data_IF_711481596205
#
_entry.id   IF_711481596205
#
_cell.length_a   1.000
_cell.length_b   1.000
_cell.length_c   1.000
_cell.angle_alpha   90.00
_cell.angle_beta   90.00
_cell.angle_gamma   90.00
#
_symmetry.space_group_name_H-M   'P 1'
#
loop_
_entity.id
_entity.type
_entity.pdbx_description
1 polymer ?
#
# COMPACT_ATOMS: atom_id res chain seq x y z
N UNK A 1 24.29 -21.22 -69.67
CA UNK A 1 23.06 -20.78 -69.11
C UNK A 1 23.33 -20.35 -68.12
N UNK A 2 22.53 -20.11 -67.54
CA UNK A 2 22.76 -19.37 -66.46
C UNK A 2 22.22 -17.79 -66.33
N UNK A 3 20.96 -17.17 -65.47
CA UNK A 3 20.24 -15.76 -65.95
C UNK A 3 20.37 -14.94 -65.37
N UNK A 4 20.70 -13.83 -65.55
CA UNK A 4 20.97 -12.01 -65.23
C UNK A 4 19.61 -11.78 -63.82
N UNK A 5 20.39 -10.75 -63.30
CA UNK A 5 19.30 -10.49 -61.66
C UNK A 5 18.23 -9.28 -62.33
N UNK A 6 17.26 -9.99 -61.43
CA UNK A 6 16.30 -9.57 -61.46
C UNK A 6 15.69 -8.06 -60.58
N UNK A 7 16.03 -7.23 -60.92
CA UNK A 7 15.37 -5.81 -60.18
C UNK A 7 14.09 -6.68 -59.39
N UNK A 8 13.81 -6.08 -57.84
CA UNK A 8 12.60 -5.56 -57.57
C UNK A 8 12.36 -4.26 -58.01
N UNK A 9 11.05 -3.69 -57.85
CA UNK A 9 10.23 -2.21 -58.40
C UNK A 9 10.21 -1.11 -57.19
N UNK A 10 10.74 0.11 -57.26
CA UNK A 10 10.23 1.46 -56.27
C UNK A 10 8.79 1.41 -56.75
N UNK A 11 7.91 0.88 -55.40
CA UNK A 11 6.99 1.47 -55.27
C UNK A 11 6.68 3.27 -54.77
N UNK A 12 6.35 4.42 -55.78
CA UNK A 12 6.08 5.94 -55.00
C UNK A 12 4.30 5.44 -54.82
N UNK A 13 4.13 6.69 -54.16
CA UNK A 13 3.71 7.50 -53.73
C UNK A 13 1.87 7.01 -53.38
N UNK A 14 1.25 7.55 -52.41
CA UNK A 14 0.21 7.99 -52.58
C UNK A 14 -1.03 7.82 -51.37
N UNK A 15 -1.02 7.59 -50.03
CA UNK A 15 -2.15 7.27 -49.66
C UNK A 15 -2.18 8.63 -48.60
N UNK A 16 -2.47 9.75 -49.16
CA UNK A 16 -2.33 11.04 -48.04
C UNK A 16 -3.63 10.90 -47.34
N UNK A 17 -3.56 10.46 -45.88
CA UNK A 17 -4.72 10.55 -44.93
C UNK A 17 -4.86 12.36 -44.30
N UNK A 18 -6.24 12.38 -44.55
CA UNK A 18 -6.44 13.85 -43.41
C UNK A 18 -5.74 13.57 -42.07
N UNK A 19 -5.29 14.52 -41.56
CA UNK A 19 -5.19 14.47 -39.91
C UNK A 19 -6.50 15.24 -39.64
N UNK A 20 -7.31 14.58 -38.43
CA UNK A 20 -8.01 15.23 -37.88
C UNK A 20 -7.46 16.31 -36.77
N UNK A 21 -8.37 17.75 -37.46
CA UNK A 21 -7.94 18.31 -36.63
C UNK A 21 -8.03 18.30 -35.06
N UNK A 22 -6.97 19.02 -33.88
CA UNK A 22 -6.84 18.67 -32.63
C UNK A 22 -8.52 18.66 -32.29
N UNK A 23 -9.28 18.27 -31.27
CA UNK A 23 -10.44 18.81 -30.79
C UNK A 23 -10.16 19.63 -29.62
N UNK A 24 -10.92 20.96 -29.40
CA UNK A 24 -10.40 22.03 -28.65
C UNK A 24 -10.89 21.56 -27.36
N UNK A 25 -9.93 22.08 -26.38
CA UNK A 25 -10.03 21.83 -25.18
C UNK A 25 -11.04 22.24 -24.21
N UNK A 26 -11.82 21.52 -23.23
CA UNK A 26 -12.67 21.43 -22.98
C UNK A 26 -12.76 22.30 -21.99
N UNK A 27 -13.69 23.75 -22.40
CA UNK A 27 -13.84 25.30 -21.85
C UNK A 27 -13.75 24.81 -20.31
N UNK A 28 -13.40 25.36 -19.47
CA UNK A 28 -12.92 25.32 -18.05
C UNK A 28 -14.57 26.07 -17.56
N UNK A 29 -15.19 25.49 -16.88
CA UNK A 29 -16.15 26.25 -16.03
C UNK A 29 -15.52 26.76 -14.84
N UNK A 30 -16.01 27.85 -14.53
CA UNK A 30 -15.59 28.77 -13.23
C UNK A 30 -15.84 27.98 -12.12
N UNK A 31 -14.53 27.18 -11.62
CA UNK A 31 -15.27 26.90 -10.19
C UNK A 31 -15.42 27.94 -9.02
N UNK A 32 -17.04 27.71 -8.37
CA UNK A 32 -17.84 28.36 -7.76
C UNK A 32 -17.12 29.01 -6.58
N UNK A 33 -16.25 30.25 -6.62
CA UNK A 33 -15.75 30.57 -5.31
C UNK A 33 -17.01 30.78 -4.16
N UNK A 34 -16.31 29.95 -2.91
CA UNK A 34 -17.10 30.63 -2.14
C UNK A 34 -17.04 31.99 -1.63
N UNK A 35 -18.09 32.85 -0.69
CA UNK A 35 -18.13 34.52 -1.11
C UNK A 35 -16.99 34.12 0.08
N UNK A 36 -15.76 34.81 0.21
CA UNK A 36 -15.02 34.59 1.19
C UNK A 36 -16.12 35.84 2.52
N UNK A 37 -15.58 35.25 3.79
CA UNK A 37 -15.91 35.94 5.01
C UNK A 37 -14.86 36.80 5.29
N UNK A 38 -15.78 37.70 5.56
CA UNK A 38 -14.96 38.84 6.32
C UNK A 38 -14.70 38.44 8.01
N UNK A 39 -13.26 38.64 8.10
CA UNK A 39 -12.42 38.99 9.43
C UNK A 39 -12.49 40.23 9.71
N UNK A 40 -13.66 40.77 10.46
CA UNK A 40 -14.11 41.34 11.71
C UNK A 40 -13.71 41.36 12.80
N UNK A 41 -13.16 41.79 13.84
CA UNK A 41 -13.14 41.35 15.05
C UNK A 41 -14.01 41.75 16.09
N UNK A 42 -15.26 42.59 15.93
CA UNK A 42 -15.27 43.91 16.41
C UNK A 42 -17.27 43.44 16.93
N UNK A 43 -17.90 42.28 16.32
CA UNK A 43 -18.77 42.10 16.33
C UNK A 43 -19.20 40.31 17.06
N UNK A 44 -18.86 40.26 17.74
CA UNK A 44 -19.07 39.07 19.10
C UNK A 44 -19.66 38.87 19.76
N UNK A 45 -20.83 39.91 20.30
CA UNK A 45 -22.02 40.43 21.27
C UNK A 45 -23.27 40.64 20.83
N UNK A 46 -24.18 39.75 19.96
CA UNK A 46 -25.63 40.04 20.29
C UNK A 46 -26.49 38.69 19.69
N UNK A 47 -25.15 37.71 18.76
CA UNK A 47 -26.24 36.59 18.13
C UNK A 47 -25.80 34.27 18.61
N UNK A 48 -26.34 34.84 19.76
CA UNK A 48 -26.61 33.33 20.42
C UNK A 48 -27.60 32.65 20.66
N UNK A 49 -28.57 33.40 20.05
CA UNK A 49 -30.05 32.79 19.73
C UNK A 49 -30.92 32.74 18.29
N UNK A 50 -30.00 32.48 17.40
CA UNK A 50 -30.32 31.97 16.22
C UNK A 50 -29.40 31.20 15.65
N UNK A 51 -28.89 29.54 16.07
CA UNK A 51 -28.16 28.64 15.03
C UNK A 51 -28.67 28.01 14.14
N UNK A 52 -29.66 28.05 13.85
CA UNK A 52 -29.85 26.91 12.66
C UNK A 52 -30.61 27.29 11.78
N UNK A 53 -30.06 28.76 11.05
CA UNK A 53 -30.22 29.34 9.68
C UNK A 53 -29.24 29.88 9.04
N UNK A 54 -28.10 29.34 8.95
CA UNK A 54 -26.73 29.65 8.41
C UNK A 54 -25.97 27.86 8.10
N UNK A 55 -26.70 28.54 6.55
CA UNK A 55 -25.71 27.21 5.36
C UNK A 55 -25.60 25.67 5.80
N UNK A 56 -26.69 25.19 5.21
CA UNK A 56 -26.66 23.30 5.07
C UNK A 56 -25.31 22.78 4.24
N UNK A 57 -24.48 23.78 4.43
CA UNK A 57 -23.07 23.19 3.46
C UNK A 57 -21.82 23.08 4.29
N UNK A 58 -21.93 23.22 5.92
CA UNK A 58 -20.47 23.09 6.53
C UNK A 58 -20.68 21.57 7.41
N UNK A 59 -21.44 20.64 6.58
CA UNK A 59 -20.73 19.30 7.09
C UNK A 59 -19.53 18.85 6.64
N UNK A 60 -18.69 19.88 6.30
CA UNK A 60 -17.70 19.26 6.04
C UNK A 60 -16.31 19.00 7.10
N UNK A 61 -15.62 18.08 7.31
CA UNK A 61 -14.54 17.50 8.03
C UNK A 61 -13.89 18.01 9.09
N UNK A 62 -15.19 18.25 10.33
CA UNK A 62 -14.50 17.17 11.47
C UNK A 62 -14.05 16.02 11.38
N UNK A 63 -13.79 15.32 10.15
CA UNK A 63 -13.59 14.03 10.21
C UNK A 63 -11.94 14.33 10.65
N UNK A 64 -11.55 14.15 11.65
CA UNK A 64 -10.21 14.07 12.32
C UNK A 64 -9.63 13.73 11.17
N UNK A 65 -8.48 14.19 10.76
CA UNK A 65 -7.46 12.94 9.71
C UNK A 65 -6.40 12.51 10.36
N UNK A 66 -6.97 11.48 10.45
CA UNK A 66 -6.59 10.18 11.19
C UNK A 66 -5.41 10.24 9.48
N UNK A 67 -4.03 10.27 10.27
CA UNK A 67 -3.51 9.51 9.18
C UNK A 67 -3.16 8.56 8.91
N UNK A 68 -3.57 7.79 7.84
CA UNK A 68 -3.58 6.62 7.77
C UNK A 68 -2.64 6.15 6.93
N UNK A 69 -1.78 5.79 7.74
CA UNK A 69 -0.85 4.62 7.37
C UNK A 69 -1.27 3.57 6.83
N UNK A 70 -1.50 3.25 5.41
CA UNK A 70 -2.12 2.56 4.94
C UNK A 70 -0.72 1.31 3.86
N UNK A 71 -0.93 0.05 4.71
CA UNK A 71 -0.77 -0.74 4.01
C UNK A 71 -1.31 -1.43 2.55
N UNK A 72 -0.80 -1.78 1.71
CA UNK A 72 -1.45 -2.07 0.53
C UNK A 72 -2.02 -3.26 0.63
N UNK A 73 -2.80 -3.61 -0.40
CA UNK A 73 -2.83 -5.42 -0.75
C UNK A 73 -1.76 -6.31 -0.90
N UNK A 74 -0.67 -5.76 -1.42
CA UNK A 74 0.27 -6.39 -1.33
C UNK A 74 1.17 -6.86 -0.16
N UNK A 75 1.21 -5.44 0.73
CA UNK A 75 1.89 -5.73 2.31
C UNK A 75 1.19 -6.80 3.06
N UNK A 76 -0.37 -6.45 2.73
CA UNK A 76 -1.54 -7.02 3.62
C UNK A 76 -1.11 -8.48 3.44
N UNK A 77 -0.96 -9.00 1.96
CA UNK A 77 -1.19 -10.45 2.06
C UNK A 77 0.14 -10.86 1.68
N UNK A 78 1.13 -10.17 1.83
CA UNK A 78 3.01 -10.34 2.30
C UNK A 78 2.56 -10.97 3.79
N UNK A 79 2.16 -9.99 4.39
CA UNK A 79 2.15 -10.45 6.20
C UNK A 79 1.68 -11.62 6.73
N UNK A 80 0.19 -11.83 6.11
CA UNK A 80 -0.67 -13.04 5.88
C UNK A 80 0.10 -14.43 5.78
N UNK A 81 0.80 -14.26 4.59
CA UNK A 81 1.47 -15.79 3.68
C UNK A 81 2.68 -15.77 5.05
N UNK A 82 3.59 -14.60 5.60
CA UNK A 82 4.88 -14.98 6.48
C UNK A 82 3.84 -15.06 7.51
N UNK A 83 2.62 -14.63 8.14
CA UNK A 83 2.61 -15.50 9.80
C UNK A 83 1.52 -16.60 8.88
N UNK A 84 0.87 -17.47 8.23
CA UNK A 84 0.92 -18.62 8.20
C UNK A 84 2.05 -19.74 8.04
N UNK A 85 3.14 -19.30 7.35
CA UNK A 85 4.30 -20.32 7.23
C UNK A 85 4.98 -19.95 8.38
N UNK A 86 4.53 -19.16 9.38
CA UNK A 86 5.37 -18.82 10.85
C UNK A 86 4.05 -19.31 11.88
N UNK A 87 3.39 -19.99 11.92
CA UNK A 87 2.11 -20.92 12.52
C UNK A 87 2.45 -22.30 12.32
N UNK A 88 2.95 -23.03 10.70
CA UNK A 88 3.63 -23.74 10.93
C UNK A 88 4.96 -23.94 10.56
N UNK A 89 5.87 -23.37 11.00
CA UNK A 89 7.55 -23.64 11.52
C UNK A 89 7.62 -24.98 11.73
N UNK A 90 8.37 -25.71 10.96
CA UNK A 90 8.51 -26.58 11.36
C UNK A 90 7.99 -28.10 11.40
N UNK A 91 6.64 -27.78 10.99
CA UNK A 91 5.76 -28.60 10.42
C UNK A 91 5.76 -29.49 9.16
N UNK A 92 6.62 -29.10 8.19
CA UNK A 92 7.08 -29.12 6.77
C UNK A 92 6.60 -27.84 5.76
N UNK A 93 6.94 -28.33 4.73
CA UNK A 93 6.57 -27.31 3.54
C UNK A 93 5.30 -26.91 3.10
N UNK A 94 4.31 -25.77 3.14
CA UNK A 94 3.65 -25.49 2.71
C UNK A 94 3.32 -25.54 1.33
N UNK A 95 2.23 -25.99 0.81
CA UNK A 95 1.73 -25.63 -0.92
C UNK A 95 1.00 -24.29 -0.45
N UNK A 96 1.02 -23.45 -2.45
CA UNK A 96 0.84 -22.30 -2.50
C UNK A 96 -0.77 -21.78 -2.05
N UNK A 97 -1.80 -23.26 -2.59
CA UNK A 97 -3.22 -23.34 -2.18
C UNK A 97 -3.56 -23.35 -0.79
N UNK A 98 -2.88 -23.81 0.03
CA UNK A 98 -3.25 -24.24 1.29
C UNK A 98 -3.10 -22.72 2.09
N UNK A 99 -1.99 -21.65 1.34
CA UNK A 99 -1.58 -20.59 1.95
C UNK A 99 -2.80 -20.05 1.59
N UNK A 100 -2.94 -20.05 0.54
CA UNK A 100 -4.03 -19.19 -0.06
C UNK A 100 -5.57 -19.49 0.92
N UNK A 101 -6.22 -20.37 0.73
CA UNK A 101 -6.76 -20.74 1.80
C UNK A 101 -7.25 -20.64 3.29
N UNK A 102 -5.47 -20.79 3.75
CA UNK A 102 -6.25 -20.64 5.34
C UNK A 102 -5.97 -18.65 5.31
N UNK A 103 -5.16 -18.13 4.64
CA UNK A 103 -4.91 -16.62 4.88
C UNK A 103 -5.96 -15.89 4.08
N UNK A 104 -7.23 -16.78 2.86
CA UNK A 104 -8.10 -15.69 2.62
C UNK A 104 -7.72 -14.89 1.27
N UNK A 105 -6.38 -15.23 0.94
CA UNK A 105 -5.72 -14.60 0.15
C UNK A 105 -5.93 -15.39 -1.67
N UNK A 106 -6.46 -14.77 -2.66
CA UNK A 106 -6.61 -14.26 -3.52
C UNK A 106 -5.16 -15.88 -4.35
N UNK A 107 -5.86 -16.85 -5.14
CA UNK A 107 -5.34 -17.59 -5.71
C UNK A 107 -3.91 -17.37 -6.37
N UNK A 108 -4.61 -16.10 -7.11
CA UNK A 108 -3.69 -15.81 -8.83
C UNK A 108 -2.97 -14.52 -8.24
N UNK A 109 -3.01 -14.36 -7.19
CA UNK A 109 -1.92 -13.31 -6.77
C UNK A 109 -0.63 -13.27 -5.59
N UNK A 110 -1.22 -14.77 -5.00
CA UNK A 110 -0.30 -15.17 -3.94
C UNK A 110 1.19 -15.63 -4.64
N UNK A 111 1.18 -16.22 -6.09
CA UNK A 111 2.33 -15.80 -6.57
C UNK A 111 3.32 -15.01 -7.00
N UNK A 112 2.82 -14.10 -6.99
CA UNK A 112 3.48 -12.88 -7.12
C UNK A 112 4.15 -12.38 -5.60
N UNK A 113 3.65 -12.51 -4.58
CA UNK A 113 4.14 -12.18 -3.24
C UNK A 113 4.96 -13.20 -3.10
N UNK A 114 4.59 -14.17 -2.98
CA UNK A 114 5.60 -15.29 -2.78
C UNK A 114 6.99 -15.20 -3.58
N UNK A 115 6.55 -14.99 -4.95
CA UNK A 115 8.15 -14.59 -5.56
C UNK A 115 8.81 -13.30 -4.68
N UNK A 116 8.24 -11.94 -4.14
CA UNK A 116 9.35 -11.15 -3.68
C UNK A 116 9.91 -11.40 -2.55
N UNK A 117 8.94 -12.59 -1.93
CA UNK A 117 9.43 -13.36 -0.16
C UNK A 117 10.34 -14.06 -0.17
N UNK A 118 10.88 -14.41 -1.62
CA UNK A 118 11.49 -15.73 -1.76
C UNK A 118 12.46 -14.47 -2.52
N UNK A 119 13.01 -14.02 -3.37
CA UNK A 119 13.61 -12.49 -3.70
C UNK A 119 14.41 -11.71 -2.57
N UNK A 120 13.92 -11.86 -1.37
CA UNK A 120 13.90 -10.85 -0.14
C UNK A 120 14.92 -12.19 0.67
N UNK A 121 14.65 -13.69 0.34
CA UNK A 121 15.61 -14.17 1.29
C UNK A 121 14.48 -14.14 2.40
N UNK A 122 13.55 -14.25 2.72
CA UNK A 122 12.93 -14.99 3.92
C UNK A 122 12.39 -16.14 3.47
N UNK A 123 11.75 -16.43 2.50
CA UNK A 123 11.37 -17.72 2.06
C UNK A 123 12.20 -18.73 1.60
N UNK A 124 12.26 -19.81 1.18
CA UNK A 124 12.48 -20.73 0.44
C UNK A 124 11.19 -21.34 -0.81
N UNK A 125 11.48 -21.76 -1.64
CA UNK A 125 10.40 -22.60 -2.51
C UNK A 125 11.37 -23.58 -3.61
N UNK A 126 10.67 -24.44 -3.07
CA UNK A 126 11.43 -26.66 -3.65
C UNK A 126 9.96 -26.96 -4.37
N UNK A 127 10.24 -27.32 -5.71
CA UNK A 127 9.51 -27.78 -7.02
C UNK A 127 9.08 -29.02 -6.58
N UNK A 128 8.15 -29.22 -7.37
CA UNK A 128 8.23 -30.41 -7.02
C UNK A 128 6.83 -31.22 -6.36
N UNK A 129 6.23 -33.09 -6.54
CA UNK A 129 5.19 -33.45 -6.04
C UNK A 129 5.19 -32.87 -4.24
N UNK A 130 6.29 -32.99 -3.86
CA UNK A 130 6.42 -32.82 -2.44
C UNK A 130 7.20 -31.31 -2.16
N UNK A 131 6.94 -30.37 -3.29
CA UNK A 131 7.17 -29.56 -3.00
C UNK A 131 6.51 -28.18 -1.87
N UNK A 132 7.00 -26.77 -2.32
CA UNK A 132 6.67 -25.92 -1.56
C UNK A 132 6.78 -24.98 -0.74
N UNK A 133 6.69 -24.12 0.18
CA UNK A 133 6.84 -22.81 0.56
C UNK A 133 7.43 -23.10 2.04
N UNK A 134 8.68 -22.84 2.51
CA UNK A 134 8.65 -22.48 4.14
C UNK A 134 9.84 -21.32 4.25
N UNK A 135 9.78 -20.99 6.14
CA UNK A 135 10.46 -19.81 6.05
C UNK A 135 12.36 -20.21 6.00
N UNK A 136 13.53 -19.40 5.75
CA UNK A 136 14.39 -20.01 5.43
C UNK A 136 15.04 -19.47 7.01
N UNK A 137 14.56 -18.28 8.11
CA UNK A 137 14.81 -18.59 9.39
C UNK A 137 14.01 -18.62 10.22
N UNK A 138 14.25 -19.04 11.58
CA UNK A 138 13.31 -18.81 12.29
C UNK A 138 12.18 -17.46 12.55
N UNK A 139 10.99 -17.41 12.90
CA UNK A 139 10.07 -16.98 13.38
C UNK A 139 10.62 -15.46 14.14
N UNK A 140 11.31 -15.93 14.79
CA UNK A 140 11.68 -14.67 16.05
C UNK A 140 12.72 -13.99 15.24
N UNK A 141 13.50 -14.01 14.40
CA UNK A 141 14.33 -13.67 13.53
C UNK A 141 14.04 -12.28 12.39
N UNK A 142 12.59 -12.84 12.22
CA UNK A 142 11.84 -12.40 11.11
C UNK A 142 10.94 -11.33 11.44
N UNK A 143 11.71 -9.98 11.51
CA UNK A 143 10.72 -8.88 12.23
C UNK A 143 9.40 -8.40 11.20
N UNK A 144 8.16 -7.63 11.65
CA UNK A 144 7.18 -7.49 10.36
C UNK A 144 7.72 -6.29 9.69
N UNK A 145 8.53 -5.62 9.72
CA UNK A 145 9.50 -4.29 8.96
C UNK A 145 10.42 -5.32 7.73
N UNK A 146 10.83 -6.23 8.01
CA UNK A 146 11.45 -7.23 6.77
C UNK A 146 10.44 -7.25 5.85
N UNK A 147 9.31 -8.13 6.24
CA UNK A 147 8.23 -8.43 5.17
C UNK A 147 7.56 -6.81 4.17
N UNK A 148 7.37 -6.15 5.25
CA UNK A 148 6.84 -4.62 4.86
C UNK A 148 7.63 -4.66 3.58
N UNK A 149 9.09 -4.42 4.00
CA UNK A 149 10.00 -3.73 3.08
C UNK A 149 10.21 -4.47 1.62
N UNK A 150 10.21 -6.31 1.69
CA UNK A 150 10.10 -6.95 0.57
C UNK A 150 8.79 -6.65 0.13
N UNK A 151 7.99 -6.53 0.45
CA UNK A 151 6.53 -6.39 -0.40
C UNK A 151 6.59 -5.07 -0.90
N UNK A 152 6.23 -3.89 -0.19
CA UNK A 152 6.47 -2.90 -0.72
C UNK A 152 7.32 -1.92 -1.42
N UNK A 153 8.81 -2.39 -0.97
CA UNK A 153 9.87 -1.46 -1.33
C UNK A 153 10.53 -1.35 -0.28
N UNK A 154 11.87 -0.67 -0.27
CA UNK A 154 12.82 -0.27 1.24
C UNK A 154 11.72 1.31 1.35
N UNK A 155 10.86 1.35 2.85
CA UNK A 155 10.15 2.33 2.89
C UNK A 155 10.92 3.81 2.90
N UNK A 156 12.56 4.83 2.80
CA UNK A 156 13.18 5.26 2.94
C UNK A 156 12.84 6.01 2.51
N UNK A 157 11.70 7.16 2.85
CA UNK A 157 10.95 8.90 2.37
C UNK A 157 12.04 9.54 3.20
N UNK A 158 13.23 10.10 1.82
CA UNK A 158 14.46 10.82 2.06
C UNK A 158 13.62 12.13 1.19
N UNK A 159 12.44 12.19 0.84
CA UNK A 159 11.71 13.33 0.65
C UNK A 159 11.42 13.82 1.64
N UNK A 160 10.95 15.37 1.63
CA UNK A 160 10.13 16.54 2.21
C UNK A 160 8.58 15.80 2.10
N UNK A 161 8.18 15.94 3.25
CA UNK A 161 6.55 15.62 3.12
C UNK A 161 5.92 17.00 2.07
N UNK A 162 6.65 18.12 2.59
CA UNK A 162 5.76 19.44 2.28
C UNK A 162 6.39 19.35 1.08
N UNK A 163 7.76 19.15 0.24
CA UNK A 163 8.27 19.45 -0.85
C UNK A 163 7.90 18.56 -1.82
N UNK A 164 7.87 16.97 -1.67
CA UNK A 164 8.39 16.13 -2.12
C UNK A 164 9.73 15.68 -2.99
N UNK A 165 10.39 16.77 -2.68
CA UNK A 165 11.41 16.30 -3.30
C UNK A 165 13.19 16.68 -1.95
N UNK A 166 13.97 15.89 -1.48
CA UNK A 166 14.75 15.95 -0.43
C UNK A 166 15.18 17.24 -0.08
N UNK A 167 15.17 17.31 1.63
CA UNK A 167 15.75 18.68 2.23
C UNK A 167 17.19 18.47 1.54
N UNK A 168 17.38 19.82 1.58
CA UNK A 168 19.03 20.04 1.59
C UNK A 168 19.23 20.37 2.79
N UNK A 169 20.64 19.58 3.25
CA UNK A 169 21.22 19.30 4.70
C UNK A 169 21.02 20.44 5.59
N UNK A 170 21.29 21.29 4.89
CA UNK A 170 21.52 22.73 5.56
C UNK A 170 19.99 23.51 6.06
N UNK A 171 19.07 22.99 5.41
CA UNK A 171 17.57 23.60 5.35
C UNK A 171 16.42 22.11 6.18
N UNK A 172 16.60 21.52 7.09
CA UNK A 172 15.88 20.80 7.76
C UNK A 172 15.04 21.66 8.38
N UNK A 173 13.67 22.01 8.22
CA UNK A 173 12.55 22.51 8.81
C UNK A 173 12.50 21.61 10.18
N UNK A 174 11.65 22.30 11.14
CA UNK A 174 11.00 21.92 12.16
C UNK A 174 10.29 20.77 11.92
N UNK A 175 9.45 21.00 10.62
CA UNK A 175 8.65 20.13 10.39
C UNK A 175 8.96 18.50 10.05
N UNK A 176 10.01 18.64 9.51
CA UNK A 176 10.89 17.70 9.07
C UNK A 176 11.30 16.64 9.91
N UNK A 177 12.05 17.18 10.76
CA UNK A 177 12.56 16.49 12.18
C UNK A 177 11.58 15.82 12.91
N UNK A 178 10.55 16.63 12.99
CA UNK A 178 9.34 16.03 13.79
C UNK A 178 8.45 14.43 13.01
N UNK A 179 8.30 14.95 11.50
CA UNK A 179 7.82 13.61 10.35
C UNK A 179 9.01 12.59 10.43
N UNK A 180 10.25 12.52 10.35
CA UNK A 180 11.42 12.12 10.76
C UNK A 180 11.28 11.26 11.64
N UNK A 181 11.26 11.60 13.13
CA UNK A 181 11.26 10.90 14.15
C UNK A 181 10.24 10.22 14.11
N UNK A 182 8.49 10.67 13.67
CA UNK A 182 7.25 10.02 13.92
C UNK A 182 7.72 8.55 12.96
N UNK A 183 8.30 8.53 11.61
CA UNK A 183 8.56 7.36 10.81
C UNK A 183 9.36 6.74 11.44
N UNK A 184 10.59 7.27 12.20
CA UNK A 184 11.72 6.02 12.66
C UNK A 184 11.02 5.37 13.49
N UNK A 185 10.51 6.00 14.65
CA UNK A 185 9.46 5.61 15.93
C UNK A 185 8.74 4.13 15.45
N UNK A 186 8.11 4.71 14.11
CA UNK A 186 7.34 3.70 13.78
C UNK A 186 7.79 2.47 13.46
N UNK A 187 8.88 2.95 12.53
CA UNK A 187 9.69 1.99 11.59
C UNK A 187 10.52 1.12 12.75
N UNK A 188 10.83 1.72 13.76
CA UNK A 188 11.14 0.99 15.10
C UNK A 188 10.47 0.22 16.06
N UNK A 189 9.07 0.26 15.69
CA UNK A 189 7.93 -0.54 16.61
C UNK A 189 7.31 -1.81 15.53
N UNK A 190 7.90 -1.45 13.80
CA UNK A 190 7.57 -2.62 13.39
C UNK A 190 9.17 -3.50 13.63
N UNK A 191 10.09 -3.14 13.34
CA UNK A 191 11.36 -3.84 13.50
C UNK A 191 11.45 -4.77 14.93
N UNK A 192 10.62 -4.08 16.09
CA UNK A 192 11.06 -4.97 17.03
C UNK A 192 10.15 -6.04 17.25
N UNK A 193 8.72 -6.00 16.47
CA UNK A 193 7.84 -6.75 16.05
C UNK A 193 7.93 -7.80 15.56
N UNK A 194 8.36 -9.44 16.10
CA UNK A 194 8.55 -10.63 15.41
C UNK A 194 7.38 -11.31 14.90
N UNK A 195 7.53 -12.06 13.69
CA UNK A 195 6.58 -13.14 13.54
C UNK A 195 6.26 -14.22 14.69
N UNK A 196 7.28 -14.10 15.50
CA UNK A 196 7.02 -15.48 16.18
C UNK A 196 5.98 -14.81 17.16
N UNK A 197 6.35 -13.70 17.80
CA UNK A 197 4.93 -12.84 18.77
C UNK A 197 3.60 -13.08 18.01
N UNK A 198 3.69 -12.30 16.75
CA UNK A 198 2.35 -12.88 16.03
C UNK A 198 1.83 -14.05 16.04
N UNK A 199 2.58 -14.87 15.95
CA UNK A 199 2.11 -16.04 15.63
C UNK A 199 1.60 -16.94 17.04
N UNK A 200 2.15 -16.16 18.27
CA UNK A 200 1.73 -16.60 20.15
C UNK A 200 0.29 -16.17 19.73
N UNK A 201 0.49 -14.24 19.40
CA UNK A 201 -0.82 -13.82 19.55
C UNK A 201 -2.32 -14.40 18.97
N UNK A 202 -1.81 -15.17 17.38
CA UNK A 202 -3.00 -15.38 16.66
C UNK A 202 -3.37 -16.69 17.33
N UNK A 203 -2.48 -17.43 17.98
CA UNK A 203 -2.77 -18.69 18.57
C UNK A 203 -3.77 -18.56 19.81
N UNK A 204 -3.20 -17.49 20.37
CA UNK A 204 -4.18 -17.27 22.10
C UNK A 204 -5.74 -16.56 21.03
N UNK A 205 -5.48 -15.76 20.42
CA UNK A 205 -7.09 -15.45 20.10
C UNK A 205 -7.92 -16.25 19.40
N UNK A 206 -7.22 -16.94 18.58
CA UNK A 206 -7.93 -18.66 18.09
C UNK A 206 -9.13 -19.20 19.40
N UNK A 207 -8.10 -19.15 20.20
CA UNK A 207 -8.66 -20.15 21.58
C UNK A 207 -9.43 -19.18 22.16
N UNK A 208 -10.14 -18.19 22.17
CA UNK A 208 -10.44 -17.03 22.60
C UNK A 208 -12.18 -16.72 22.18
N UNK A 209 -11.94 -17.47 21.09
CA UNK A 209 -12.70 -17.50 19.85
C UNK A 209 -13.62 -18.74 19.87
N UNK A 210 -12.96 -19.64 20.29
CA UNK A 210 -13.80 -20.79 20.91
C UNK A 210 -14.66 -21.08 21.76
N UNK A 211 -14.12 -20.08 22.82
CA UNK A 211 -14.46 -20.01 24.38
C UNK A 211 -15.95 -19.06 24.19
N UNK A 212 -16.20 -18.59 23.17
CA UNK A 212 -17.72 -17.44 23.11
C UNK A 212 -18.91 -18.52 23.39
N UNK A 213 -19.51 -18.42 24.16
CA UNK A 213 -20.89 -18.72 24.71
C UNK A 213 -21.69 -18.22 23.51
N UNK A 214 -22.06 -19.16 22.64
CA UNK A 214 -23.51 -19.16 21.69
C UNK A 214 -24.62 -18.86 22.51
N UNK A 215 -25.02 -17.38 22.40
CA UNK A 215 -26.02 -17.08 23.04
C UNK A 215 -27.62 -17.50 21.88
N UNK A 216 -28.39 -18.18 22.54
CA UNK A 216 -29.59 -18.60 21.81
C UNK A 216 -30.32 -17.54 21.75
N UNK A 217 -30.97 -17.36 20.62
CA UNK A 217 -31.95 -16.20 19.85
C UNK A 217 -33.43 -17.14 19.60
#
# INVERSE_FOLDING_TARGET
MGRSPAERPRRRAGSQWPSPAPAAPPQNKPRGHCPQVPVDPAATLSLLTNIDNYCSCSQDARRGFIVKIALGRKGDYSVRAVLDLSLHYRKGRRKAHEIATSMRIPENYLPRILADLVRAGLISATAGRDGGYELRRPPSQICLLDVVDAAEGVTEIRTCVLRGIPCDKDDSCAVHEAWSAAQTAMTQQLRKTTFSELARRQRASSVQASKRPKNKA
#
